data_IF_258290713019
#
_entry.id   IF_258290713019
#
_cell.length_a   1.000
_cell.length_b   1.000
_cell.length_c   1.000
_cell.angle_alpha   90.00
_cell.angle_beta   90.00
_cell.angle_gamma   90.00
#
_symmetry.space_group_name_H-M   'P 1'
#
loop_
_entity.id
_entity.type
_entity.pdbx_description
1 polymer ?
#
# COMPACT_ATOMS: atom_id res chain seq x y z
N UNK A 1 -11.64 2.26 -6.83
CA UNK A 1 -11.49 3.60 -7.35
C UNK A 1 -9.85 4.04 -7.93
N UNK A 2 -9.98 4.91 -9.14
CA UNK A 2 -8.62 4.82 -9.94
C UNK A 2 -7.89 6.22 -9.36
N UNK A 3 -6.50 6.28 -9.05
CA UNK A 3 -6.06 7.37 -8.72
C UNK A 3 -4.98 8.42 -9.82
N UNK A 4 -5.18 9.55 -10.40
CA UNK A 4 -3.80 9.45 -11.24
C UNK A 4 -2.75 10.24 -10.66
N UNK A 5 -1.89 9.84 -11.16
CA UNK A 5 -0.30 10.22 -10.73
C UNK A 5 0.49 10.86 -11.71
N UNK A 6 0.71 12.42 -11.78
CA UNK A 6 1.48 13.18 -12.45
C UNK A 6 3.22 13.31 -11.99
N UNK A 7 4.32 13.37 -12.91
CA UNK A 7 5.28 13.32 -12.46
C UNK A 7 5.54 14.98 -12.94
N UNK A 8 7.15 15.32 -12.31
CA UNK A 8 7.45 16.53 -12.83
C UNK A 8 7.72 16.46 -14.62
N UNK A 9 7.98 15.46 -15.21
CA UNK A 9 7.74 15.60 -16.57
C UNK A 9 6.21 15.57 -17.31
N UNK A 10 5.28 15.84 -16.68
CA UNK A 10 4.11 15.74 -17.05
C UNK A 10 3.56 14.50 -17.33
N UNK A 11 3.92 13.47 -17.26
CA UNK A 11 3.47 12.37 -18.00
C UNK A 11 2.58 11.50 -16.62
N UNK A 12 1.60 10.99 -16.85
CA UNK A 12 0.67 9.99 -15.76
C UNK A 12 0.63 9.10 -15.93
N UNK A 13 0.23 8.48 -14.70
CA UNK A 13 -0.33 6.71 -14.92
C UNK A 13 -1.80 6.69 -13.76
N UNK A 14 -2.33 5.70 -13.92
CA UNK A 14 -3.61 5.63 -13.06
C UNK A 14 -2.96 4.23 -11.95
N UNK A 15 -3.11 4.88 -11.05
CA UNK A 15 -3.00 3.40 -9.97
C UNK A 15 -4.59 2.82 -9.79
N UNK A 16 -4.70 1.41 -9.72
CA UNK A 16 -6.19 1.64 -9.13
C UNK A 16 -5.85 0.85 -7.34
N UNK A 17 -6.99 1.02 -6.65
CA UNK A 17 -6.77 0.99 -5.38
C UNK A 17 -8.14 0.48 -5.01
N UNK A 18 -8.28 -0.94 -4.04
CA UNK A 18 -9.12 -1.46 -3.31
C UNK A 18 -9.52 -0.13 -2.29
N UNK A 19 -10.66 0.09 -1.89
CA UNK A 19 -11.63 1.14 -1.29
C UNK A 19 -11.75 0.44 0.03
N UNK A 20 -11.47 -1.12 0.06
CA UNK A 20 -12.00 -1.90 1.32
C UNK A 20 -10.96 -1.66 2.20
N UNK A 21 -9.61 -1.46 1.87
CA UNK A 21 -8.56 -2.06 2.60
C UNK A 21 -7.35 -1.03 1.87
N UNK A 22 -7.39 0.29 1.46
CA UNK A 22 -6.59 0.85 0.76
C UNK A 22 -5.52 0.23 -0.02
N UNK A 23 -5.19 -0.92 -0.38
CA UNK A 23 -4.37 -1.79 -1.47
C UNK A 23 -4.61 -1.47 -2.96
N UNK A 24 -3.47 -1.04 -3.47
CA UNK A 24 -2.94 -0.69 -4.94
C UNK A 24 -3.07 -2.26 -5.22
N UNK A 25 -3.76 -1.75 -6.54
CA UNK A 25 -3.93 -3.34 -6.53
C UNK A 25 -3.52 -3.66 -8.54
N UNK A 26 -2.78 -2.30 -9.05
CA UNK A 26 -1.95 -2.62 -10.64
C UNK A 26 -2.33 -0.97 -10.85
N UNK A 27 -2.15 -1.17 -12.03
CA UNK A 27 -1.65 0.59 -12.91
C UNK A 27 -2.06 0.71 -13.92
N UNK A 28 -2.37 1.58 -14.51
CA UNK A 28 -2.34 1.86 -16.47
C UNK A 28 -1.60 2.94 -16.56
N UNK A 29 -0.66 2.39 -17.77
CA UNK A 29 -0.13 3.81 -18.32
C UNK A 29 -0.75 4.02 -20.14
N UNK A 30 -1.19 5.47 -20.09
CA UNK A 30 -2.02 5.99 -21.32
C UNK A 30 -0.62 6.10 -22.26
N UNK A 31 0.67 5.40 -22.27
CA UNK A 31 1.68 5.71 -23.06
C UNK A 31 1.39 5.56 -24.96
N UNK A 32 1.75 6.51 -25.62
CA UNK A 32 1.19 6.00 -26.85
C UNK A 32 1.50 4.76 -27.90
N UNK A 33 3.27 4.20 -27.61
CA UNK A 33 3.90 3.24 -28.12
C UNK A 33 3.35 1.54 -27.50
N UNK A 34 2.87 1.74 -26.29
CA UNK A 34 3.42 0.87 -25.07
C UNK A 34 1.83 0.37 -23.97
N UNK A 35 0.98 1.61 -24.08
CA UNK A 35 0.00 1.69 -23.60
C UNK A 35 -0.57 0.24 -22.96
N UNK A 36 -1.20 0.14 -22.02
CA UNK A 36 -1.56 -0.92 -21.01
C UNK A 36 -1.38 -1.08 -19.67
N UNK A 37 -2.14 -1.84 -18.98
CA UNK A 37 -2.77 -1.83 -17.34
C UNK A 37 -2.03 -3.39 -17.15
N UNK A 38 -1.56 -2.92 -15.44
CA UNK A 38 -0.67 -4.30 -15.35
C UNK A 38 -1.33 -4.26 -13.94
N UNK A 39 -0.92 -5.40 -13.47
CA UNK A 39 -2.06 -5.86 -12.34
C UNK A 39 -0.61 -6.84 -11.75
N UNK A 40 -1.19 -6.86 -10.31
CA UNK A 40 0.04 -8.00 -9.34
C UNK A 40 -0.62 -9.29 -9.53
N UNK A 41 -0.11 -10.37 -9.51
CA UNK A 41 -0.31 -11.49 -9.61
C UNK A 41 -1.04 -12.00 -8.24
N UNK A 42 -2.11 -11.37 -7.93
CA UNK A 42 -2.69 -11.98 -6.97
C UNK A 42 -4.14 -11.92 -7.45
N UNK A 43 -5.11 -13.31 -6.99
CA UNK A 43 -6.90 -13.43 -7.10
C UNK A 43 -7.42 -12.00 -6.98
N UNK A 44 -7.10 -10.88 -6.16
CA UNK A 44 -8.38 -9.80 -5.75
C UNK A 44 -7.05 -8.73 -6.97
N UNK A 45 -6.06 -8.64 -7.62
CA UNK A 45 -5.90 -8.17 -8.64
C UNK A 45 -6.24 -8.46 -9.90
N UNK A 46 -6.68 -9.74 -9.95
CA UNK A 46 -6.70 -10.38 -10.62
C UNK A 46 -8.09 -10.26 -11.23
N UNK A 47 -9.16 -10.82 -10.42
CA UNK A 47 -10.42 -9.83 -10.13
C UNK A 47 -10.97 -8.32 -11.02
N UNK A 48 -9.83 -7.14 -10.15
CA UNK A 48 -9.98 -6.13 -10.11
C UNK A 48 -10.24 -5.88 -11.83
N UNK A 49 -9.11 -6.23 -12.37
CA UNK A 49 -9.25 -6.49 -14.03
C UNK A 49 -10.67 -6.97 -14.29
N UNK A 50 -11.63 -6.68 -14.02
CA UNK A 50 -12.94 -6.77 -14.70
C UNK A 50 -13.68 -5.14 -14.46
N UNK A 51 -13.41 -4.42 -13.72
CA UNK A 51 -14.05 -3.42 -13.37
C UNK A 51 -12.98 -1.59 -13.13
N UNK A 52 -11.59 -2.16 -13.56
CA UNK A 52 -10.95 -0.69 -13.53
C UNK A 52 -10.40 -0.92 -15.14
N UNK A 53 -10.11 0.43 -15.78
CA UNK A 53 -9.03 0.41 -16.40
C UNK A 53 -9.81 -0.24 -17.87
N UNK A 54 -10.79 -0.75 -17.88
CA UNK A 54 -12.03 -1.19 -18.74
C UNK A 54 -11.67 -1.13 -20.13
N UNK A 55 -10.91 0.50 -20.76
CA UNK A 55 -10.39 0.53 -22.30
C UNK A 55 -9.32 0.36 -22.42
N UNK A 56 -8.71 -0.09 -21.16
CA UNK A 56 -6.93 -0.28 -21.73
C UNK A 56 -6.61 -1.79 -22.71
N UNK A 57 -6.03 -1.82 -23.00
CA UNK A 57 -5.62 -3.02 -24.06
C UNK A 57 -4.34 -2.82 -23.99
N UNK A 58 -3.31 -3.95 -23.93
CA UNK A 58 -3.67 -4.74 -23.16
C UNK A 58 -3.78 -5.12 -21.49
N UNK A 59 -4.37 -5.90 -20.87
CA UNK A 59 -4.60 -6.16 -19.43
C UNK A 59 -3.09 -7.43 -19.36
N UNK A 60 -2.38 -7.02 -18.60
CA UNK A 60 -1.38 -7.84 -18.18
C UNK A 60 -0.99 -8.32 -16.55
N UNK A 61 -1.04 -9.64 -16.46
CA UNK A 61 -0.83 -9.46 -14.97
C UNK A 61 1.42 -9.40 -14.84
N UNK A 62 1.37 -9.22 -13.77
CA UNK A 62 3.26 -8.87 -13.63
C UNK A 62 3.33 -10.25 -13.07
N UNK A 63 4.90 -10.43 -12.72
CA UNK A 63 5.37 -11.88 -12.44
C UNK A 63 5.31 -11.46 -10.86
N UNK A 64 4.74 -10.86 -9.99
CA UNK A 64 4.77 -11.03 -8.94
C UNK A 64 3.67 -10.23 -8.08
N UNK A 65 3.56 -10.34 -7.19
CA UNK A 65 2.16 -10.13 -5.89
C UNK A 65 2.84 -8.62 -5.74
N UNK A 66 1.48 -7.93 -5.00
CA UNK A 66 1.74 -6.72 -4.38
C UNK A 66 1.62 -6.62 -2.55
N UNK A 67 2.34 -8.06 -2.14
CA UNK A 67 3.05 -8.08 -0.94
C UNK A 67 4.44 -7.06 -1.01
N UNK A 68 4.73 -6.95 0.28
CA UNK A 68 5.86 -5.97 0.31
C UNK A 68 7.19 -7.25 0.28
N UNK A 69 6.55 -8.82 0.64
CA UNK A 69 7.88 -9.69 0.42
C UNK A 69 8.02 -10.11 -0.87
N UNK A 70 6.33 -9.78 -1.88
CA UNK A 70 6.53 -9.77 -3.44
C UNK A 70 7.65 -8.77 -4.18
N UNK A 71 7.44 -7.44 -3.79
CA UNK A 71 7.90 -6.17 -4.17
C UNK A 71 9.66 -6.78 -3.53
N UNK A 72 9.93 -6.96 -2.94
CA UNK A 72 11.67 -6.94 -1.78
C UNK A 72 11.87 -8.11 -2.66
N UNK A 73 11.24 -9.55 -3.35
CA UNK A 73 12.19 -10.31 -4.22
C UNK A 73 12.42 -9.69 -5.41
N UNK A 74 11.76 -8.82 -5.73
CA UNK A 74 11.81 -8.24 -7.14
C UNK A 74 12.89 -6.33 -7.26
N UNK A 75 13.87 -6.26 -6.08
CA UNK A 75 14.81 -5.76 -5.83
C UNK A 75 14.33 -4.13 -5.38
N UNK A 76 12.92 -4.12 -5.01
CA UNK A 76 12.83 -3.44 -4.36
C UNK A 76 13.21 -3.62 -2.54
N UNK A 77 12.81 -2.73 -1.63
CA UNK A 77 13.35 -2.63 0.03
C UNK A 77 12.41 -1.82 0.55
N UNK A 78 12.03 -1.84 1.61
CA UNK A 78 11.09 -1.19 2.15
C UNK A 78 11.85 -0.26 3.43
N UNK A 79 13.17 -0.61 3.66
CA UNK A 79 13.59 -0.25 4.64
C UNK A 79 14.63 1.23 4.04
N UNK A 80 15.32 0.72 2.99
CA UNK A 80 16.20 1.49 2.22
C UNK A 80 15.62 2.60 1.47
N UNK A 81 14.55 2.47 0.86
CA UNK A 81 14.27 3.30 -0.19
C UNK A 81 13.09 4.48 0.38
N UNK A 82 13.41 5.51 0.01
CA UNK A 82 13.38 7.23 0.65
C UNK A 82 11.61 7.23 -0.22
N UNK A 83 10.94 7.16 0.86
CA UNK A 83 9.87 8.39 0.96
C UNK A 83 9.47 9.47 0.29
N UNK A 84 9.15 9.59 -0.47
CA UNK A 84 9.12 11.27 -1.37
C UNK A 84 8.98 11.46 -2.44
N UNK A 85 8.14 12.42 -2.14
CA UNK A 85 7.60 13.08 -3.27
C UNK A 85 8.29 12.99 -4.61
N UNK A 86 9.61 13.84 -4.62
CA UNK A 86 10.73 13.38 -5.59
C UNK A 86 11.09 11.87 -6.27
N UNK A 87 11.10 11.01 -5.11
CA UNK A 87 11.07 9.74 -5.69
C UNK A 87 9.85 9.11 -6.01
N UNK A 88 8.78 9.26 -5.59
CA UNK A 88 7.50 9.18 -6.07
C UNK A 88 7.45 9.75 -7.74
N UNK A 89 8.18 11.16 -8.25
CA UNK A 89 8.25 11.68 -9.17
C UNK A 89 8.72 10.84 -10.13
N UNK A 90 10.16 10.19 -9.65
CA UNK A 90 10.97 9.61 -10.84
C UNK A 90 10.64 7.87 -10.81
N UNK A 91 9.69 7.44 -10.11
CA UNK A 91 8.80 6.42 -9.99
C UNK A 91 8.12 6.39 -10.94
N UNK A 92 7.05 7.36 -10.89
CA UNK A 92 5.49 7.35 -11.87
C UNK A 92 6.21 6.95 -13.34
N UNK A 93 7.86 7.52 -13.69
CA UNK A 93 8.51 7.52 -15.27
C UNK A 93 8.63 5.56 -15.65
N UNK A 94 8.80 5.30 -14.29
CA UNK A 94 9.33 3.91 -14.33
C UNK A 94 8.01 3.23 -15.00
N UNK A 95 7.18 3.72 -14.62
CA UNK A 95 5.53 2.65 -14.71
C UNK A 95 4.79 3.56 -15.97
N UNK A 96 5.38 4.67 -16.72
CA UNK A 96 4.81 4.78 -17.50
C UNK A 96 5.50 4.28 -18.90
N UNK A 97 7.09 3.78 -18.80
CA UNK A 97 7.73 3.65 -19.55
C UNK A 97 7.79 2.20 -19.46
N UNK A 98 6.89 1.32 -18.63
CA UNK A 98 7.72 -0.09 -18.46
C UNK A 98 7.43 -0.91 -20.02
N UNK A 99 7.85 -1.65 -20.38
CA UNK A 99 7.83 -2.23 -21.63
C UNK A 99 7.50 -1.70 -22.52
N UNK A 100 8.00 -0.38 -22.73
CA UNK A 100 7.96 0.18 -23.89
C UNK A 100 9.43 -0.07 -24.89
N UNK A 101 9.37 0.15 -26.12
CA UNK A 101 10.25 0.12 -26.88
C UNK A 101 11.00 1.06 -26.74
N UNK A 102 12.30 0.64 -26.74
CA UNK A 102 14.10 1.76 -26.25
C UNK A 102 13.48 1.96 -25.20
N UNK A 103 13.02 1.35 -24.31
CA UNK A 103 13.24 1.62 -22.62
C UNK A 103 13.32 0.47 -21.18
N UNK A 104 14.35 0.70 -20.48
CA UNK A 104 15.37 -0.10 -20.24
C UNK A 104 14.64 -0.41 -18.70
N UNK A 105 13.50 0.19 -18.39
CA UNK A 105 12.73 -0.14 -17.08
C UNK A 105 11.85 -1.71 -17.66
N UNK A 106 12.38 -2.22 -16.23
CA UNK A 106 11.94 -3.80 -15.56
C UNK A 106 11.33 -4.13 -14.71
N UNK A 107 10.53 -4.96 -14.22
CA UNK A 107 10.40 -5.63 -12.64
C UNK A 107 10.99 -4.96 -12.11
N UNK A 108 12.20 -4.41 -11.62
CA UNK A 108 12.61 -3.85 -10.56
C UNK A 108 12.04 -2.57 -10.09
N UNK A 109 11.94 -1.94 -11.66
CA UNK A 109 11.63 -0.38 -11.35
C UNK A 109 10.23 -0.73 -11.04
N UNK A 110 9.35 -1.17 -11.77
CA UNK A 110 8.24 -1.13 -11.41
C UNK A 110 7.89 -1.80 -9.35
N UNK A 111 8.44 -3.01 -9.51
CA UNK A 111 8.19 -3.01 -7.60
C UNK A 111 8.97 -2.02 -6.72
N UNK A 112 10.03 -1.02 -7.35
CA UNK A 112 10.26 0.23 -6.77
C UNK A 112 9.37 1.03 -6.63
N UNK A 113 8.60 1.31 -7.64
CA UNK A 113 8.09 2.32 -8.01
C UNK A 113 6.41 1.73 -7.40
N UNK A 114 5.82 0.39 -6.75
CA UNK A 114 5.04 0.22 -6.04
C UNK A 114 4.96 0.38 -4.66
N UNK A 115 6.65 -0.15 -4.22
CA UNK A 115 6.66 0.24 -3.40
C UNK A 115 6.76 1.80 -2.59
N UNK A 116 7.33 2.53 -3.10
CA UNK A 116 7.13 3.88 -2.28
C UNK A 116 5.36 4.16 -3.20
N UNK A 117 4.70 3.98 -3.95
CA UNK A 117 3.33 4.58 -3.90
C UNK A 117 2.93 3.84 -2.71
N UNK A 118 3.05 2.29 -2.66
CA UNK A 118 1.66 1.78 -1.40
C UNK A 118 2.41 3.01 0.03
N UNK A 119 3.34 2.85 0.13
CA UNK A 119 3.62 3.85 1.49
C UNK A 119 3.74 5.27 1.58
N UNK A 120 3.66 5.60 0.12
CA UNK A 120 3.28 7.26 -0.19
C UNK A 120 2.01 7.39 -0.09
N UNK A 121 1.16 6.63 -0.76
CA UNK A 121 -0.27 7.05 -0.82
C UNK A 121 -1.00 5.69 0.37
N UNK A 122 -1.02 4.37 0.27
CA UNK A 122 -1.87 3.65 1.33
C UNK A 122 -1.38 3.59 2.80
N UNK A 123 -0.42 3.92 2.62
CA UNK A 123 0.10 3.84 4.61
C UNK A 123 0.06 5.24 5.08
N UNK A 124 0.10 6.52 4.19
CA UNK A 124 0.15 7.73 4.39
C UNK A 124 -1.12 7.93 4.76
N UNK A 125 -2.38 7.14 3.93
CA UNK A 125 -3.75 7.65 4.10
C UNK A 125 -4.27 6.65 5.51
N UNK A 126 -3.43 5.39 5.97
CA UNK A 126 -3.74 4.78 7.20
C UNK A 126 -2.84 5.72 8.16
N UNK A 127 -2.06 6.21 8.28
CA UNK A 127 -1.16 6.80 9.56
C UNK A 127 -0.28 8.43 9.36
N UNK A 128 -1.50 9.38 10.10
CA UNK A 128 -0.65 10.89 9.80
C UNK A 128 0.86 10.73 10.26
N UNK A 129 1.50 10.03 10.70
CA UNK A 129 2.96 9.91 11.13
C UNK A 129 3.66 9.59 9.95
N UNK A 130 2.96 8.49 8.93
CA UNK A 130 3.69 8.43 7.44
C UNK A 130 3.28 9.60 6.92
N UNK A 131 1.88 10.06 6.79
CA UNK A 131 1.35 11.20 5.78
C UNK A 131 3.01 12.11 6.33
N UNK A 132 3.17 12.77 7.43
CA UNK A 132 4.00 13.66 7.65
C UNK A 132 5.41 13.44 7.42
N UNK A 133 5.70 12.11 6.80
CA UNK A 133 7.39 11.50 6.63
C UNK A 133 7.48 12.12 5.30
N UNK A 134 6.72 11.52 4.38
CA UNK A 134 6.38 11.64 2.71
C UNK A 134 7.00 12.68 2.30
N UNK A 135 6.65 13.90 2.45
CA UNK A 135 7.19 15.74 2.01
C UNK A 135 9.15 15.27 2.12
N UNK A 136 9.09 14.69 2.97
CA UNK A 136 10.35 15.38 3.43
C UNK A 136 11.37 14.58 3.04
N UNK A 137 11.56 13.31 2.05
CA UNK A 137 12.18 12.65 1.23
C UNK A 137 13.55 11.76 2.49
N UNK A 138 12.46 11.08 3.12
CA UNK A 138 13.36 10.38 4.28
C UNK A 138 13.08 8.93 4.33
N UNK A 139 14.05 8.06 4.82
CA UNK A 139 13.52 6.57 4.71
C UNK A 139 12.37 6.34 5.54
N UNK A 140 11.61 5.38 6.11
CA UNK A 140 10.97 5.12 6.87
C UNK A 140 11.18 4.45 8.26
N UNK A 141 11.09 5.67 9.03
CA UNK A 141 11.69 5.25 10.50
C UNK A 141 10.84 3.77 11.04
N UNK A 142 11.91 3.17 12.04
CA UNK A 142 11.42 2.07 12.46
C UNK A 142 9.93 1.63 13.08
N UNK A 143 9.69 3.20 13.60
CA UNK A 143 8.50 3.58 14.01
C UNK A 143 7.11 3.30 12.37
N UNK A 144 7.40 4.34 11.80
CA UNK A 144 7.00 3.39 10.63
C UNK A 144 6.83 2.29 10.30
N UNK A 145 8.08 1.81 10.08
CA UNK A 145 7.45 -0.11 9.67
C UNK A 145 6.86 -0.64 10.36
N UNK A 146 6.92 -0.73 11.78
CA UNK A 146 6.56 -1.34 12.77
C UNK A 146 4.50 -0.35 12.82
N UNK A 147 4.11 0.79 12.61
CA UNK A 147 3.06 0.98 12.14
C UNK A 147 2.41 -0.11 10.85
N UNK A 148 3.15 0.21 10.15
CA UNK A 148 2.16 -0.19 8.68
C UNK A 148 2.30 -2.00 8.98
N UNK A 149 3.35 -2.95 9.45
CA UNK A 149 2.99 -4.01 10.37
C UNK A 149 2.00 -4.24 11.17
N UNK A 150 1.80 -3.38 11.90
CA UNK A 150 0.68 -3.21 12.69
C UNK A 150 -1.24 -3.24 12.63
N UNK A 151 -0.73 -2.25 11.54
CA UNK A 151 -2.42 -1.38 10.97
C UNK A 151 -3.52 -2.66 11.01
N UNK A 152 -3.49 -3.94 10.49
CA UNK A 152 -4.71 -4.60 10.89
C UNK A 152 -4.74 -4.99 12.10
N UNK A 153 -3.66 -5.16 13.29
CA UNK A 153 -4.09 -5.33 14.49
C UNK A 153 -4.42 -4.11 15.08
N UNK A 154 -4.24 -2.97 15.11
CA UNK A 154 -4.71 -1.78 15.47
C UNK A 154 -6.08 -1.51 15.23
N UNK A 155 -6.01 -1.73 14.07
CA UNK A 155 -7.56 -1.66 13.26
C UNK A 155 -8.53 -2.61 14.32
N UNK A 156 -8.03 -4.23 14.44
CA UNK A 156 -8.96 -4.41 15.41
C UNK A 156 -8.96 -4.41 16.85
N UNK A 157 -8.21 -3.83 17.16
CA UNK A 157 -8.13 -3.46 18.65
C UNK A 157 -8.99 -2.24 18.89
N UNK A 158 -9.00 -1.58 17.98
CA UNK A 158 -9.68 0.14 17.85
C UNK A 158 -11.38 -0.25 18.22
N UNK A 159 -11.67 -0.85 16.99
CA UNK A 159 -12.71 -1.78 16.45
C UNK A 159 -13.18 -2.96 17.61
N UNK A 160 -12.23 -3.22 18.50
CA UNK A 160 -13.30 -4.49 19.30
C UNK A 160 -12.71 -3.84 21.25
N UNK A 161 -12.83 -2.32 20.92
CA UNK A 161 -12.28 -1.30 22.29
C UNK A 161 -13.32 -1.29 23.11
N UNK A 162 -13.29 -0.87 24.15
CA UNK A 162 -14.48 -0.75 25.00
C UNK A 162 -15.52 0.34 24.99
N UNK A 163 -16.37 0.54 24.13
CA UNK A 163 -17.18 1.56 24.11
C UNK A 163 -16.95 3.06 25.25
N UNK A 164 -16.73 2.58 26.17
CA UNK A 164 -16.59 3.32 27.65
C UNK A 164 -15.42 3.66 27.74
N UNK A 165 -14.73 3.27 28.16
CA UNK A 165 -13.13 3.44 28.40
C UNK A 165 -12.22 3.38 27.72
N UNK A 166 -12.67 2.89 26.67
CA UNK A 166 -11.52 2.87 25.55
C UNK A 166 -10.35 1.93 25.57
N UNK A 167 -10.44 1.10 26.04
CA UNK A 167 -9.08 -0.10 26.83
C UNK A 167 -9.26 -1.26 25.56
N UNK A 168 -8.36 -1.65 25.17
CA UNK A 168 -8.21 -2.56 24.35
C UNK A 168 -8.01 -4.18 25.23
N UNK A 169 -8.76 -5.16 24.29
CA UNK A 169 -9.24 -6.38 24.79
C UNK A 169 -7.60 -7.08 24.75
N UNK A 170 -6.07 -6.70 24.37
CA UNK A 170 -5.38 -6.96 24.22
C UNK A 170 -4.76 -6.23 24.24
N UNK A 171 -3.10 -5.78 24.68
CA UNK A 171 -2.12 -4.67 24.45
C UNK A 171 -1.62 -4.76 23.24
N UNK A 172 -0.76 -3.97 22.55
CA UNK A 172 -0.30 -3.82 21.51
C UNK A 172 1.12 -3.59 21.74
N UNK A 173 2.29 -3.97 21.32
CA UNK A 173 3.73 -3.50 21.73
C UNK A 173 3.85 -2.93 20.18
N UNK A 174 4.22 -1.75 20.17
CA UNK A 174 4.90 -0.85 19.20
C UNK A 174 6.45 -0.16 19.32
N UNK A 175 6.79 0.43 18.60
CA UNK A 175 7.98 1.14 18.96
C UNK A 175 7.82 2.63 18.88
N UNK A 176 8.27 3.46 19.79
CA UNK A 176 8.75 4.80 19.12
C UNK A 176 9.74 5.62 18.18
N UNK A 177 9.41 6.62 18.10
CA UNK A 177 10.94 7.17 16.96
C UNK A 177 12.13 7.09 17.64
N UNK A 178 12.68 6.35 18.83
CA UNK A 178 13.65 6.09 19.85
C UNK A 178 14.18 4.55 19.55
N UNK A 179 13.52 4.09 18.73
CA UNK A 179 13.26 2.44 19.02
C UNK A 179 12.86 1.94 20.22
N UNK A 180 12.00 2.52 21.28
CA UNK A 180 11.80 2.07 22.43
C UNK A 180 10.13 0.91 22.21
N UNK A 181 10.17 0.55 22.91
CA UNK A 181 9.33 -0.47 22.70
C UNK A 181 7.91 0.35 23.87
N UNK A 182 6.97 0.34 23.07
CA UNK A 182 5.76 1.08 23.66
C UNK A 182 4.11 0.20 23.40
N UNK A 183 3.96 0.45 25.03
CA UNK A 183 2.84 -0.53 24.91
C UNK A 183 1.71 0.38 24.94
N UNK A 184 0.49 -0.26 23.62
CA UNK A 184 -0.78 0.83 23.34
C UNK A 184 -2.12 -0.71 23.71
N UNK A 185 -2.35 0.25 24.95
CA UNK A 185 -4.20 -0.52 25.63
C UNK A 185 -5.33 -0.32 25.25
N UNK A 186 -5.11 1.70 24.53
CA UNK A 186 -6.67 2.26 24.63
C UNK A 186 -6.69 2.76 23.33
N UNK A 187 -7.67 3.42 22.82
CA UNK A 187 -7.54 4.31 21.82
C UNK A 187 -7.74 5.90 21.90
N UNK A 188 -7.12 6.18 23.33
CA UNK A 188 -6.56 7.52 23.14
C UNK A 188 -5.12 7.28 23.22
N UNK A 189 -4.41 6.35 23.07
CA UNK A 189 -2.93 6.57 23.02
C UNK A 189 -2.71 7.45 21.85
N UNK A 190 -1.71 7.80 21.55
CA UNK A 190 -1.09 8.82 20.20
C UNK A 190 -0.85 7.73 19.05
N UNK A 191 -0.44 6.44 19.17
CA UNK A 191 -0.37 5.82 17.99
C UNK A 191 -2.16 5.53 17.57
N UNK A 192 -3.00 6.12 17.77
CA UNK A 192 -4.72 5.76 17.78
C UNK A 192 -5.32 7.14 17.17
N UNK A 193 -5.03 7.93 18.65
CA UNK A 193 -5.82 9.52 18.65
C UNK A 193 -5.22 10.03 17.76
N UNK A 194 -5.38 10.76 16.56
CA UNK A 194 -5.27 11.75 15.48
C UNK A 194 -3.81 10.90 15.08
N UNK A 195 -3.30 9.54 14.87
CA UNK A 195 -2.76 9.01 13.93
C UNK A 195 -2.80 7.75 13.04
N UNK A 196 -4.22 7.02 13.25
CA UNK A 196 -4.53 6.29 12.68
C UNK A 196 -6.07 6.54 12.20
N UNK A 197 -6.04 6.46 10.97
CA UNK A 197 -7.39 7.34 10.19
C UNK A 197 -7.95 6.11 9.30
N UNK A 198 -7.80 5.30 8.88
CA UNK A 198 -8.40 4.04 8.32
C UNK A 198 -8.33 2.82 9.03
N UNK A 199 -9.95 2.22 9.39
CA UNK A 199 -10.04 1.00 10.07
C UNK A 199 -10.07 0.17 9.12
N UNK A 200 -9.49 -0.69 8.97
CA UNK A 200 -9.17 -2.47 8.24
C UNK A 200 -10.81 -3.32 8.98
N UNK A 201 -12.04 -3.09 8.64
CA UNK A 201 -13.18 -3.71 8.55
C UNK A 201 -12.92 -5.48 9.22
N UNK A 202 -13.31 -6.03 10.26
CA UNK A 202 -13.06 -7.38 10.07
C UNK A 202 -13.72 -8.08 9.00
N UNK A 203 -13.80 -9.35 8.57
CA UNK A 203 -14.62 -9.99 7.57
C UNK A 203 -15.94 -10.11 8.38
N UNK A 204 -17.00 -10.11 7.98
CA UNK A 204 -18.15 -10.69 8.89
C UNK A 204 -18.57 -12.01 8.29
N UNK A 205 -18.47 -13.01 9.21
CA UNK A 205 -18.47 -14.31 9.33
C UNK A 205 -19.69 -15.30 8.57
N UNK A 206 -20.60 -14.28 8.06
CA UNK A 206 -21.52 -14.59 7.47
C UNK A 206 -21.80 -14.22 5.91
N UNK A 207 -20.59 -13.85 5.88
CA UNK A 207 -20.83 -13.74 3.84
C UNK A 207 -20.80 -14.96 3.58
N UNK A 208 -21.89 -15.42 2.23
CA UNK A 208 -22.07 -16.57 1.16
C UNK A 208 -20.34 -17.07 0.77
N UNK A 209 -20.17 -18.32 0.87
CA UNK A 209 -19.20 -19.13 0.37
C UNK A 209 -18.64 -18.98 -1.03
N UNK A 210 -19.13 -17.58 -1.46
CA UNK A 210 -18.01 -17.22 -3.28
C UNK A 210 -17.09 -16.09 -2.63
N UNK A 211 -17.14 -15.58 -1.55
CA UNK A 211 -15.55 -14.70 -1.00
C UNK A 211 -14.86 -15.19 -0.52
N UNK A 212 -14.44 -16.36 -0.65
CA UNK A 212 -13.07 -17.17 0.17
C UNK A 212 -11.57 -15.85 -0.08
N UNK A 213 -11.82 -15.00 0.98
CA UNK A 213 -10.34 -14.45 1.36
C UNK A 213 -9.61 -14.91 2.40
N UNK A 214 -9.31 -16.10 2.62
CA UNK A 214 -8.90 -16.72 3.88
C UNK A 214 -7.32 -16.42 4.09
N UNK A 215 -6.55 -16.08 3.10
CA UNK A 215 -5.31 -15.40 3.15
C UNK A 215 -4.74 -13.93 2.73
N UNK A 216 -5.15 -13.03 2.00
CA UNK A 216 -4.98 -12.10 1.16
C UNK A 216 -4.66 -10.96 2.11
N UNK A 217 -5.26 -10.68 3.50
CA UNK A 217 -4.69 -9.66 4.17
C UNK A 217 -3.64 -9.68 5.11
N UNK A 218 -3.33 -10.87 5.01
CA UNK A 218 -1.51 -11.45 5.95
C UNK A 218 -0.98 -11.19 5.14
N UNK A 219 -0.88 -11.56 3.44
CA UNK A 219 0.01 -10.99 2.53
C UNK A 219 0.93 -9.88 2.14
N UNK A 220 -0.10 -8.73 2.39
CA UNK A 220 -0.13 -7.14 2.78
C UNK A 220 0.12 -6.58 4.04
N UNK A 221 -0.28 -6.97 5.14
CA UNK A 221 0.06 -6.77 6.23
C UNK A 221 1.33 -7.30 6.85
N UNK A 222 1.54 -8.18 6.65
CA UNK A 222 2.57 -9.19 7.34
C UNK A 222 3.93 -9.55 6.13
N UNK A 223 5.09 -9.84 6.98
CA UNK A 223 6.08 -10.04 6.66
C UNK A 223 6.20 -11.77 5.76
#
# INVERSE_FOLDING_TARGET
MEISLTNSNGVTVRLAIDVMNVYVLGYYTPHPNCSGSYFFKDPVAERAKKYVFNSSHPKTTLQFDGSYRGLENNGASRKSQILGLPALSKLVQALYEYKCPNSNYNNTHVARAFMVAIQAISEAARFQKIADAVPNDRKPTREALKLENNWSKLSKAVLNADPTTKEFKSNLTLVDANDKDVNVSNANSPYVKGNLHLLLKPKDRQAPSQLLHSRHDQNYATI
#
